data_IF_665588777963
#
_entry.id   IF_665588777963
#
_cell.length_a   1.000
_cell.length_b   1.000
_cell.length_c   1.000
_cell.angle_alpha   90.00
_cell.angle_beta   90.00
_cell.angle_gamma   90.00
#
_symmetry.space_group_name_H-M   'P 1'
#
loop_
_entity.id
_entity.type
_entity.pdbx_description
1 polymer ?
#
# COMPACT_ATOMS: atom_id res chain seq x y z
N UNK A 1 38.31 -11.60 -22.21
CA UNK A 1 38.74 -10.75 -21.52
C UNK A 1 39.18 -9.34 -21.91
N UNK A 2 37.73 -8.53 -21.91
CA UNK A 2 38.06 -7.24 -22.73
C UNK A 2 37.18 -6.42 -21.81
N UNK A 3 37.78 -5.61 -20.67
CA UNK A 3 36.81 -4.74 -19.96
C UNK A 3 36.04 -3.75 -20.89
N UNK A 4 34.97 -3.98 -19.93
CA UNK A 4 34.15 -2.71 -20.97
C UNK A 4 34.53 -1.25 -19.92
N UNK A 5 35.15 -0.12 -19.97
CA UNK A 5 35.26 0.93 -19.67
C UNK A 5 33.79 1.60 -18.97
N UNK A 6 33.23 1.55 -17.55
CA UNK A 6 32.06 2.73 -17.01
C UNK A 6 32.47 3.75 -17.21
N UNK A 7 32.17 4.29 -18.27
CA UNK A 7 32.02 5.86 -18.06
C UNK A 7 31.13 6.41 -17.64
N UNK A 8 31.13 7.00 -16.27
CA UNK A 8 30.65 8.41 -15.45
C UNK A 8 29.71 9.24 -16.26
N UNK A 9 28.02 8.30 -15.94
CA UNK A 9 27.00 9.39 -16.94
C UNK A 9 26.68 10.63 -15.71
N UNK A 10 26.37 11.68 -16.14
CA UNK A 10 26.35 12.60 -15.26
C UNK A 10 24.68 12.50 -14.48
N UNK A 11 24.72 12.86 -13.23
CA UNK A 11 22.94 12.23 -12.49
C UNK A 11 21.85 12.86 -12.81
N UNK A 12 21.50 13.19 -13.89
CA UNK A 12 20.34 13.81 -14.44
C UNK A 12 19.38 13.50 -15.44
N UNK A 13 19.80 12.34 -15.61
CA UNK A 13 18.94 11.50 -16.54
C UNK A 13 18.34 10.36 -15.79
N UNK A 14 16.92 10.54 -15.47
CA UNK A 14 16.25 9.69 -15.19
C UNK A 14 16.32 8.04 -15.05
N UNK A 15 15.93 8.15 -13.71
CA UNK A 15 16.45 6.74 -12.54
C UNK A 15 15.23 5.38 -13.58
N UNK A 16 14.87 5.67 -14.76
CA UNK A 16 13.51 4.59 -15.35
C UNK A 16 14.51 3.83 -16.90
N UNK A 17 15.81 4.70 -16.83
CA UNK A 17 16.85 4.29 -17.79
C UNK A 17 17.71 3.02 -17.11
N UNK A 18 17.65 3.43 -15.83
CA UNK A 18 18.66 2.44 -15.26
C UNK A 18 18.09 1.34 -14.58
N UNK A 19 17.01 1.38 -14.15
CA UNK A 19 16.05 0.14 -13.65
C UNK A 19 15.67 -1.08 -15.15
N UNK A 20 15.69 -0.37 -16.29
CA UNK A 20 16.22 -1.13 -17.60
C UNK A 20 17.35 -2.18 -18.43
N UNK A 21 18.30 -1.10 -17.85
CA UNK A 21 19.94 -1.97 -17.97
C UNK A 21 19.64 -2.80 -17.24
N UNK A 22 19.26 -3.26 -15.83
CA UNK A 22 19.58 -4.37 -15.45
C UNK A 22 19.21 -5.39 -15.57
N UNK A 23 17.56 -5.62 -16.52
CA UNK A 23 17.44 -6.32 -16.66
C UNK A 23 17.48 -7.14 -17.65
N UNK A 24 18.22 -6.40 -18.57
CA UNK A 24 18.95 -6.73 -20.17
C UNK A 24 20.22 -7.58 -20.09
N UNK A 25 21.02 -7.54 -18.88
CA UNK A 25 21.97 -8.25 -18.86
C UNK A 25 21.54 -9.57 -18.48
N UNK A 26 20.66 -10.26 -18.17
CA UNK A 26 20.03 -11.69 -17.57
C UNK A 26 19.75 -12.12 -19.21
N UNK A 27 19.37 -11.55 -20.23
CA UNK A 27 18.51 -11.87 -21.36
C UNK A 27 19.38 -12.02 -22.71
N UNK A 28 20.79 -11.91 -22.66
CA UNK A 28 21.63 -11.62 -23.93
C UNK A 28 21.41 -12.86 -24.58
N UNK A 29 20.62 -13.58 -24.73
CA UNK A 29 20.20 -14.63 -25.69
C UNK A 29 18.76 -14.98 -26.96
N UNK A 30 18.49 -13.50 -26.90
CA UNK A 30 16.79 -13.62 -27.90
C UNK A 30 16.93 -12.73 -28.68
N UNK A 31 16.92 -12.52 -29.90
CA UNK A 31 17.07 -11.50 -31.56
C UNK A 31 15.69 -10.55 -31.31
N UNK A 32 14.57 -10.94 -30.53
CA UNK A 32 13.80 -9.91 -30.38
C UNK A 32 13.44 -8.85 -29.42
N UNK A 33 14.22 -8.61 -29.03
CA UNK A 33 14.37 -7.55 -28.08
C UNK A 33 14.71 -6.08 -27.94
N UNK A 34 15.38 -6.64 -29.37
CA UNK A 34 16.51 -5.28 -29.80
C UNK A 34 15.24 -4.44 -30.45
N UNK A 35 14.35 -4.92 -30.86
CA UNK A 35 13.14 -4.26 -31.76
C UNK A 35 12.10 -3.24 -30.50
N UNK A 36 11.90 -4.02 -29.53
CA UNK A 36 11.35 -2.96 -28.10
C UNK A 36 12.27 -1.65 -27.92
N UNK A 37 13.34 -1.83 -28.11
CA UNK A 37 14.63 -0.64 -27.15
C UNK A 37 14.32 0.57 -28.17
N UNK A 38 13.86 0.67 -29.65
CA UNK A 38 13.77 2.03 -30.39
C UNK A 38 12.77 2.56 -30.37
N UNK A 39 11.36 2.08 -29.68
CA UNK A 39 10.14 2.77 -29.45
C UNK A 39 9.85 3.72 -28.23
N UNK A 40 11.30 4.01 -27.69
CA UNK A 40 10.65 5.33 -26.71
C UNK A 40 10.98 6.65 -26.97
N UNK A 41 10.58 7.32 -27.86
CA UNK A 41 10.31 8.94 -28.12
C UNK A 41 10.34 9.00 -27.31
N UNK A 42 11.57 9.96 -26.26
CA UNK A 42 11.53 11.46 -26.32
C UNK A 42 10.66 12.64 -26.78
N UNK A 43 10.33 13.18 -25.86
CA UNK A 43 9.34 14.51 -26.84
C UNK A 43 10.49 15.35 -26.73
N UNK A 44 10.77 15.86 -28.35
CA UNK A 44 11.44 16.54 -29.07
C UNK A 44 11.94 17.82 -27.99
N UNK A 45 11.12 18.21 -27.60
CA UNK A 45 10.95 19.79 -26.52
C UNK A 45 11.50 19.87 -25.53
N UNK A 46 12.03 18.43 -25.03
CA UNK A 46 12.75 18.57 -23.51
C UNK A 46 14.02 18.17 -23.60
N UNK A 47 14.48 17.77 -24.60
CA UNK A 47 16.32 17.38 -24.53
C UNK A 47 17.04 19.03 -25.00
N UNK A 48 17.86 19.02 -23.66
CA UNK A 48 18.99 20.27 -23.93
C UNK A 48 19.61 19.81 -25.70
N UNK A 49 20.20 20.74 -26.60
CA UNK A 49 20.47 20.74 -27.88
C UNK A 49 21.95 19.84 -27.91
N UNK A 50 22.51 20.26 -26.78
CA UNK A 50 24.12 19.61 -27.08
C UNK A 50 23.92 18.04 -26.02
N UNK A 51 23.00 17.61 -25.73
CA UNK A 51 22.41 16.25 -25.40
C UNK A 51 22.06 15.95 -26.82
N UNK A 52 20.95 16.41 -27.53
CA UNK A 52 20.94 15.81 -28.80
C UNK A 52 21.60 15.20 -29.85
N UNK A 53 22.55 16.15 -30.32
CA UNK A 53 24.03 16.11 -31.00
C UNK A 53 24.38 14.61 -30.52
N UNK A 54 24.96 14.08 -29.20
CA UNK A 54 25.46 12.99 -28.42
C UNK A 54 24.68 11.83 -28.87
N UNK A 55 23.24 11.94 -28.62
CA UNK A 55 22.15 11.03 -28.84
C UNK A 55 22.86 10.21 -30.59
N UNK A 56 22.23 11.34 -31.53
CA UNK A 56 22.59 11.22 -32.70
C UNK A 56 23.70 10.68 -33.05
N UNK A 57 24.89 10.64 -32.80
CA UNK A 57 26.32 10.09 -32.73
C UNK A 57 26.27 8.84 -32.48
N UNK A 58 25.79 8.68 -31.36
CA UNK A 58 25.31 6.96 -30.55
C UNK A 58 24.44 6.49 -31.50
N UNK A 59 23.73 6.49 -31.64
CA UNK A 59 22.62 5.97 -32.56
C UNK A 59 23.56 5.85 -33.74
N UNK A 60 24.17 6.47 -34.52
CA UNK A 60 24.70 6.39 -36.15
C UNK A 60 25.84 5.30 -35.56
N UNK A 61 26.33 5.18 -34.71
CA UNK A 61 27.53 4.07 -34.41
C UNK A 61 26.98 2.78 -33.99
N UNK A 62 26.01 3.03 -33.54
CA UNK A 62 25.00 1.16 -33.40
C UNK A 62 24.70 1.36 -34.73
N UNK A 63 24.44 1.97 -35.61
CA UNK A 63 23.42 1.46 -36.63
C UNK A 63 24.85 1.21 -37.71
N UNK A 64 26.03 1.82 -38.19
CA UNK A 64 26.58 1.52 -38.58
C UNK A 64 27.90 0.40 -38.21
N UNK A 65 27.65 -0.15 -36.86
CA UNK A 65 27.92 -1.66 -36.45
C UNK A 65 27.53 -3.12 -36.63
N UNK A 66 26.08 -2.27 -37.04
CA UNK A 66 25.13 -3.21 -37.38
C UNK A 66 25.00 -3.52 -39.38
N UNK A 67 25.26 -3.04 -39.64
CA UNK A 67 25.27 -2.87 -41.41
C UNK A 67 26.06 -4.29 -42.21
N UNK A 68 25.50 -5.52 -41.53
CA UNK A 68 25.26 -6.51 -42.64
C UNK A 68 24.01 -7.29 -43.14
N UNK A 69 23.62 -6.33 -42.45
CA UNK A 69 22.34 -6.62 -43.69
C UNK A 69 21.34 -6.14 -44.23
N UNK A 70 20.80 -6.60 -45.20
CA UNK A 70 20.57 -4.97 -46.50
C UNK A 70 19.44 -4.27 -46.42
N UNK A 71 19.48 -3.16 -46.75
CA UNK A 71 19.03 -1.94 -46.29
C UNK A 71 16.96 -1.90 -46.96
N UNK A 72 16.59 -2.86 -47.69
CA UNK A 72 15.24 -2.79 -47.97
C UNK A 72 13.93 -3.12 -46.78
N UNK A 73 14.57 -4.06 -46.31
CA UNK A 73 13.65 -5.13 -45.15
C UNK A 73 13.32 -3.95 -44.13
N UNK A 74 14.71 -3.15 -43.73
CA UNK A 74 13.98 -1.91 -42.27
C UNK A 74 13.41 -0.75 -43.05
N UNK A 75 13.51 -0.40 -44.01
CA UNK A 75 12.81 1.15 -44.77
C UNK A 75 10.81 0.81 -44.85
N UNK A 76 10.61 -0.89 -45.12
CA UNK A 76 9.30 -1.15 -45.58
C UNK A 76 8.53 -1.38 -44.13
N UNK A 77 9.55 -2.23 -42.80
CA UNK A 77 8.53 -2.33 -41.67
C UNK A 77 8.48 -0.38 -40.77
N UNK A 78 9.27 0.50 -41.22
CA UNK A 78 9.33 1.81 -40.57
C UNK A 78 7.80 2.09 -41.08
N UNK A 79 7.82 2.08 -42.23
CA UNK A 79 6.52 2.68 -43.05
C UNK A 79 5.39 2.10 -42.68
N UNK A 80 5.38 0.97 -42.39
CA UNK A 80 3.80 0.11 -42.15
C UNK A 80 4.08 0.38 -40.68
N UNK A 81 4.89 0.73 -39.62
CA UNK A 81 4.86 1.05 -38.15
C UNK A 81 4.15 2.62 -38.12
N UNK A 82 4.73 3.53 -39.14
CA UNK A 82 4.17 4.86 -38.72
C UNK A 82 2.38 4.79 -39.15
N UNK A 83 2.55 4.02 -40.54
CA UNK A 83 1.02 3.78 -40.93
C UNK A 83 -0.30 3.14 -40.03
N UNK A 84 0.45 2.30 -38.83
CA UNK A 84 -0.27 1.82 -37.93
C UNK A 84 -0.37 2.74 -36.75
N UNK A 85 0.37 3.30 -36.41
CA UNK A 85 0.67 4.84 -35.29
C UNK A 85 -0.52 5.41 -35.70
N UNK A 86 -0.63 5.77 -36.93
CA UNK A 86 -1.21 6.93 -37.37
C UNK A 86 -2.41 6.48 -37.71
N UNK A 87 -2.68 5.15 -38.15
CA UNK A 87 -4.13 4.81 -37.87
C UNK A 87 -4.74 4.85 -36.70
N UNK A 88 -4.34 4.40 -35.74
CA UNK A 88 -4.91 4.42 -34.38
C UNK A 88 -4.93 5.26 -33.71
N UNK A 89 -4.02 6.28 -34.25
CA UNK A 89 -4.25 8.10 -33.91
C UNK A 89 -5.66 8.38 -34.40
N UNK A 90 -5.88 8.31 -35.59
CA UNK A 90 -7.30 9.10 -36.14
C UNK A 90 -8.64 8.42 -35.06
N UNK A 91 -8.40 6.91 -35.20
CA UNK A 91 -9.28 6.30 -34.34
C UNK A 91 -10.31 6.48 -33.32
N UNK A 92 -9.09 6.92 -31.97
CA UNK A 92 -8.72 7.36 -31.23
C UNK A 92 -9.74 8.47 -30.75
N UNK A 93 -8.95 9.66 -31.95
CA UNK A 93 -8.87 11.03 -31.95
C UNK A 93 -10.57 12.13 -31.27
N UNK A 94 -11.17 11.33 -31.56
CA UNK A 94 -12.97 11.72 -30.49
C UNK A 94 -13.12 11.47 -29.34
N UNK A 95 -12.67 10.14 -28.98
CA UNK A 95 -12.56 9.89 -27.74
C UNK A 95 -11.46 10.71 -27.13
N UNK A 96 -10.10 10.98 -27.75
CA UNK A 96 -9.05 11.88 -26.66
C UNK A 96 -9.71 12.92 -26.33
N UNK A 97 -9.67 13.91 -27.46
CA UNK A 97 -11.01 15.14 -27.48
C UNK A 97 -11.76 15.36 -26.69
N UNK A 98 -12.88 14.23 -26.31
CA UNK A 98 -13.83 14.31 -25.38
C UNK A 98 -13.39 14.05 -24.19
N UNK A 99 -12.48 13.21 -23.70
CA UNK A 99 -11.86 12.87 -22.38
C UNK A 99 -10.78 14.55 -22.06
N UNK A 100 -10.58 15.01 -23.05
CA UNK A 100 -10.10 16.41 -22.69
C UNK A 100 -11.13 17.47 -22.44
N UNK A 101 -12.17 17.61 -23.04
CA UNK A 101 -12.86 18.40 -22.87
C UNK A 101 -13.29 18.02 -21.24
N UNK A 102 -13.76 16.63 -20.71
CA UNK A 102 -13.69 16.47 -19.60
C UNK A 102 -13.09 16.72 -18.17
N UNK A 103 -11.56 16.56 -18.60
CA UNK A 103 -10.54 17.24 -17.59
C UNK A 103 -10.60 18.95 -17.31
N UNK A 104 -11.37 19.74 -18.37
CA UNK A 104 -11.63 20.95 -18.30
C UNK A 104 -13.09 21.34 -17.42
N UNK A 105 -13.68 20.37 -17.66
CA UNK A 105 -15.53 20.50 -17.12
C UNK A 105 -15.10 19.56 -15.57
N UNK A 106 -14.38 18.61 -15.61
CA UNK A 106 -13.99 18.37 -13.78
C UNK A 106 -12.95 18.30 -13.01
N UNK A 107 -12.63 19.62 -13.61
CA UNK A 107 -11.37 20.14 -12.75
C UNK A 107 -10.88 19.53 -11.41
N UNK A 108 -12.06 19.14 -10.39
CA UNK A 108 -11.81 18.68 -9.13
C UNK A 108 -11.25 17.68 -8.94
N UNK A 109 -10.94 16.59 -10.10
CA UNK A 109 -10.65 14.93 -9.92
C UNK A 109 -8.96 15.48 -10.71
N UNK A 110 -8.48 16.41 -11.21
CA UNK A 110 -7.17 16.57 -12.26
C UNK A 110 -6.07 17.42 -11.60
N UNK A 111 -4.49 16.86 -11.08
CA UNK A 111 -4.49 17.15 -10.56
C UNK A 111 -2.87 17.65 -11.46
N UNK A 112 -3.38 18.29 -12.32
CA UNK A 112 -2.05 18.95 -12.79
C UNK A 112 -1.40 20.21 -12.77
N UNK A 113 0.11 20.96 -13.14
CA UNK A 113 0.35 22.02 -12.53
C UNK A 113 1.44 21.80 -11.67
N UNK A 114 2.47 22.21 -11.99
CA UNK A 114 3.50 22.47 -11.06
C UNK A 114 3.87 22.75 -9.56
N UNK A 115 2.79 22.66 -8.95
CA UNK A 115 2.00 21.84 -7.44
C UNK A 115 2.17 20.74 -7.28
N UNK A 116 3.10 19.84 -7.44
CA UNK A 116 3.12 18.58 -6.93
C UNK A 116 3.56 18.56 -5.23
N UNK A 117 2.55 18.85 -4.96
CA UNK A 117 2.68 18.99 -3.55
C UNK A 117 1.90 17.47 -2.84
N UNK A 118 1.40 16.74 -3.57
CA UNK A 118 0.79 15.37 -2.89
C UNK A 118 2.01 14.44 -2.97
N UNK A 119 2.42 13.95 -1.69
CA UNK A 119 2.73 12.62 -1.75
C UNK A 119 2.72 11.22 -2.72
N UNK A 120 3.81 11.01 -3.35
CA UNK A 120 3.85 10.05 -4.16
C UNK A 120 3.25 8.71 -3.43
N UNK A 121 2.40 8.02 -3.92
CA UNK A 121 2.02 7.06 -3.44
C UNK A 121 3.26 6.17 -3.52
N UNK A 122 3.77 5.06 -4.41
CA UNK A 122 4.91 4.48 -4.91
C UNK A 122 6.16 4.26 -3.65
N UNK A 123 6.44 6.10 -3.45
CA UNK A 123 7.27 6.39 -2.78
C UNK A 123 7.07 6.23 -1.08
N UNK A 124 6.04 6.24 -0.65
CA UNK A 124 5.30 5.48 0.77
C UNK A 124 4.98 4.20 0.29
N UNK A 125 5.19 3.84 -0.49
CA UNK A 125 5.07 2.50 -0.55
C UNK A 125 6.55 1.48 -0.29
N UNK A 126 7.12 1.85 -0.87
CA UNK A 126 8.80 1.72 -0.95
C UNK A 126 9.16 2.13 0.85
N UNK A 127 8.26 2.96 1.42
CA UNK A 127 8.82 3.43 2.99
C UNK A 127 8.60 2.36 4.07
N UNK A 128 7.36 1.99 3.35
CA UNK A 128 6.58 1.11 4.43
C UNK A 128 7.45 -0.20 4.30
N UNK A 129 7.86 -0.75 2.58
CA UNK A 129 8.77 -2.38 2.57
C UNK A 129 10.13 -1.65 3.29
N UNK A 130 10.53 -0.78 3.60
CA UNK A 130 12.05 -0.70 4.09
C UNK A 130 11.71 -0.41 5.63
N UNK A 131 10.82 0.17 5.93
CA UNK A 131 10.56 0.24 7.32
C UNK A 131 10.00 -0.78 8.43
N UNK A 132 8.87 -1.93 7.22
CA UNK A 132 9.25 -3.41 7.93
C UNK A 132 10.72 -4.45 7.83
N UNK A 133 11.56 -4.02 6.75
CA UNK A 133 12.87 -4.40 7.05
C UNK A 133 13.58 -3.80 8.10
N UNK A 134 13.23 -3.02 8.27
CA UNK A 134 13.97 -2.14 10.05
C UNK A 134 13.56 -2.90 11.31
N UNK A 135 12.33 -3.09 11.83
CA UNK A 135 11.61 -3.37 12.31
C UNK A 135 11.95 -4.83 12.50
N UNK A 136 12.52 -5.57 11.00
CA UNK A 136 12.15 -7.15 11.37
C UNK A 136 13.54 -7.68 10.38
N UNK A 137 14.50 -6.97 11.17
CA UNK A 137 16.04 -7.48 10.11
C UNK A 137 16.31 -9.12 10.04
N UNK A 138 16.74 -9.42 8.53
CA UNK A 138 16.86 -10.93 8.44
C UNK A 138 15.49 -11.91 7.77
N UNK A 139 14.33 -10.85 8.11
CA UNK A 139 13.12 -11.60 8.12
C UNK A 139 12.86 -11.14 6.17
N UNK A 140 12.92 -9.80 5.87
CA UNK A 140 12.36 -9.03 4.82
C UNK A 140 13.21 -8.77 3.58
N UNK A 141 14.58 -9.72 3.49
CA UNK A 141 16.11 -9.42 2.89
C UNK A 141 16.37 -10.55 2.15
N UNK A 142 16.10 -10.76 0.50
CA UNK A 142 16.76 -11.48 -0.24
C UNK A 142 18.12 -12.08 0.21
N UNK A 143 19.15 -10.51 1.14
CA UNK A 143 19.89 -11.12 1.23
C UNK A 143 20.55 -11.52 2.98
N UNK A 144 21.19 -12.64 3.09
CA UNK A 144 21.35 -12.41 4.58
C UNK A 144 22.31 -11.76 5.06
N UNK A 145 21.40 -10.89 6.25
CA UNK A 145 22.01 -10.11 6.78
C UNK A 145 23.05 -10.88 8.10
N UNK A 146 24.25 -10.47 8.16
CA UNK A 146 25.27 -11.44 9.14
C UNK A 146 24.96 -9.94 10.53
N UNK A 147 25.39 -10.89 11.55
CA UNK A 147 25.51 -9.45 12.71
C UNK A 147 26.46 -9.17 12.70
N UNK A 148 27.79 -8.78 12.04
CA UNK A 148 28.45 -8.14 11.78
C UNK A 148 28.05 -6.96 10.69
N UNK A 149 27.81 -7.24 9.80
CA UNK A 149 27.04 -5.94 8.95
C UNK A 149 26.05 -5.40 9.24
N UNK A 150 25.04 -6.15 10.45
CA UNK A 150 23.79 -5.16 10.97
C UNK A 150 23.90 -3.60 11.56
N UNK A 151 24.64 -3.32 11.33
CA UNK A 151 24.57 -1.77 12.08
C UNK A 151 25.09 -0.67 10.95
N UNK A 152 25.55 -1.52 9.87
CA UNK A 152 25.97 -0.53 8.25
C UNK A 152 24.91 -0.70 7.78
N UNK A 153 23.78 -1.57 7.76
CA UNK A 153 23.06 -2.57 6.56
C UNK A 153 22.12 -1.32 7.33
N UNK A 154 21.72 -1.22 8.75
CA UNK A 154 20.47 -0.22 9.38
C UNK A 154 20.95 1.13 9.32
N UNK A 155 22.47 2.02 9.32
CA UNK A 155 22.63 3.07 9.02
C UNK A 155 22.15 3.38 7.54
N UNK A 156 22.51 2.41 6.47
CA UNK A 156 22.10 2.46 5.19
C UNK A 156 20.58 2.88 4.82
N UNK A 157 19.73 1.77 5.50
CA UNK A 157 18.36 2.28 5.44
C UNK A 157 18.06 2.69 6.04
N UNK A 158 17.93 3.48 7.10
CA UNK A 158 17.72 4.67 7.75
C UNK A 158 17.96 6.03 7.15
N UNK A 159 19.28 6.05 6.35
CA UNK A 159 19.49 6.84 5.43
C UNK A 159 18.62 7.09 4.03
N UNK A 160 18.79 6.20 3.90
CA UNK A 160 17.71 6.12 2.16
C UNK A 160 16.23 6.48 3.10
N UNK A 161 15.10 5.73 4.14
CA UNK A 161 14.31 6.31 4.63
C UNK A 161 13.99 7.84 4.37
N UNK A 162 15.02 8.14 5.60
CA UNK A 162 14.88 9.80 5.54
C UNK A 162 15.22 10.26 4.44
N UNK A 163 15.90 10.17 3.57
CA UNK A 163 16.17 10.87 2.36
C UNK A 163 14.75 11.07 1.79
N UNK A 164 13.89 9.73 1.66
CA UNK A 164 12.84 9.12 1.21
C UNK A 164 11.49 10.16 1.64
N UNK A 165 11.46 10.34 2.88
CA UNK A 165 10.21 10.52 3.83
C UNK A 165 10.13 12.03 3.72
N UNK A 166 11.83 12.71 3.61
CA UNK A 166 11.89 14.07 4.36
C UNK A 166 11.39 14.62 2.49
N UNK A 167 11.98 13.95 1.23
CA UNK A 167 10.72 14.94 0.40
C UNK A 167 9.35 14.52 0.24
N UNK A 168 8.80 13.59 0.51
CA UNK A 168 7.59 13.06 0.76
C UNK A 168 6.76 14.20 1.91
N UNK A 169 7.18 14.21 2.90
CA UNK A 169 6.72 14.79 3.85
C UNK A 169 6.81 16.18 3.37
N UNK A 170 7.98 16.92 2.63
CA UNK A 170 7.65 18.65 2.13
C UNK A 170 6.41 18.61 1.19
N UNK A 171 6.54 17.77 0.10
CA UNK A 171 5.16 17.50 -0.67
C UNK A 171 4.21 17.91 0.17
N UNK A 172 3.74 16.50 0.97
CA UNK A 172 2.41 16.63 2.10
C UNK A 172 2.27 18.33 2.36
N UNK A 173 3.35 18.37 3.32
CA UNK A 173 3.23 19.56 3.39
C UNK A 173 2.68 21.29 2.58
N UNK A 174 2.54 21.06 1.46
CA UNK A 174 2.08 21.40 0.53
C UNK A 174 2.95 22.48 0.10
N UNK A 175 4.05 22.23 -0.16
CA UNK A 175 4.94 23.29 -1.32
C UNK A 175 6.01 22.36 -1.98
N UNK A 176 6.37 22.91 -2.56
CA UNK A 176 7.89 22.70 -3.60
C UNK A 176 7.92 23.76 -4.91
N UNK A 177 9.62 24.25 -4.90
CA UNK A 177 10.37 23.71 -4.15
C UNK A 177 10.06 23.71 -2.72
N UNK A 178 10.48 23.25 -1.93
CA UNK A 178 9.85 23.71 -0.06
C UNK A 178 10.69 25.01 0.52
N UNK A 179 10.02 25.80 0.99
CA UNK A 179 11.19 26.93 1.86
C UNK A 179 11.36 26.09 2.88
N UNK A 180 12.57 26.84 3.53
CA UNK A 180 13.41 26.64 4.31
C UNK A 180 12.51 26.39 5.68
N UNK A 181 11.25 26.74 6.08
CA UNK A 181 10.56 26.68 7.18
C UNK A 181 9.67 24.98 6.90
N UNK A 182 9.20 24.58 5.36
CA UNK A 182 8.78 23.05 5.07
C UNK A 182 9.79 22.50 6.04
N UNK A 183 11.01 22.73 4.54
CA UNK A 183 12.23 21.71 5.33
C UNK A 183 12.30 21.41 7.16
N UNK A 184 12.57 22.81 7.39
CA UNK A 184 13.05 22.54 8.84
C UNK A 184 11.95 21.66 9.67
N UNK A 185 10.17 21.83 9.19
CA UNK A 185 9.24 21.19 9.87
C UNK A 185 9.23 20.04 9.50
N UNK A 186 9.82 19.54 8.25
CA UNK A 186 9.79 17.98 7.69
C UNK A 186 10.96 17.40 8.54
N UNK A 187 11.79 17.94 8.54
CA UNK A 187 13.53 17.44 9.54
C UNK A 187 13.03 17.02 11.29
N UNK A 188 12.38 18.51 11.47
CA UNK A 188 12.03 17.74 12.93
C UNK A 188 10.67 16.76 12.85
N UNK A 189 10.04 16.88 12.08
CA UNK A 189 8.57 15.40 12.05
C UNK A 189 9.72 14.24 12.34
N UNK A 190 10.39 14.25 11.00
CA UNK A 190 10.81 12.97 10.55
C UNK A 190 12.25 12.36 11.28
N UNK A 191 13.33 13.49 12.20
CA UNK A 191 13.67 13.27 13.11
C UNK A 191 13.07 12.52 14.66
N UNK A 192 11.86 13.19 14.90
CA UNK A 192 11.11 12.76 15.92
C UNK A 192 10.44 11.39 15.82
N UNK A 193 10.11 11.03 14.57
CA UNK A 193 9.43 9.33 14.04
C UNK A 193 10.54 8.63 14.29
N UNK A 194 11.66 9.00 13.29
CA UNK A 194 13.00 7.67 13.73
C UNK A 194 13.28 8.01 15.24
N UNK A 195 13.43 8.46 15.90
CA UNK A 195 13.44 8.24 17.35
C UNK A 195 12.72 7.39 17.98
N UNK A 196 11.00 7.25 17.81
CA UNK A 196 10.66 6.21 18.40
C UNK A 196 10.27 5.26 17.79
N UNK A 197 10.99 4.61 16.44
CA UNK A 197 10.78 3.11 15.96
C UNK A 197 11.47 2.14 16.97
N UNK A 198 12.18 2.48 17.93
CA UNK A 198 12.76 1.74 18.67
C UNK A 198 11.30 1.48 19.56
N UNK A 199 11.06 2.19 20.26
CA UNK A 199 9.97 2.03 21.14
C UNK A 199 8.69 1.61 20.30
N UNK A 200 8.62 1.69 19.17
CA UNK A 200 7.30 0.68 18.08
C UNK A 200 8.02 -0.41 17.75
N UNK A 201 9.16 -0.89 18.04
CA UNK A 201 9.79 -2.31 18.15
C UNK A 201 9.54 -3.07 19.17
N UNK A 202 9.44 -2.08 20.64
CA UNK A 202 9.37 -3.13 21.65
C UNK A 202 8.02 -3.26 21.62
N UNK A 203 7.30 -2.71 21.19
CA UNK A 203 5.39 -3.22 21.40
C UNK A 203 4.95 -3.96 20.26
N UNK A 204 5.58 -4.42 19.32
CA UNK A 204 5.89 -5.38 18.22
C UNK A 204 6.13 -6.35 18.79
N UNK A 205 7.12 -6.41 19.56
CA UNK A 205 7.73 -7.50 20.00
C UNK A 205 6.31 -8.14 21.39
N UNK A 206 5.76 -7.72 21.85
CA UNK A 206 4.40 -7.70 22.48
C UNK A 206 3.43 -8.36 21.98
N UNK A 207 3.37 -7.65 20.43
CA UNK A 207 1.85 -7.90 19.71
C UNK A 207 2.43 -9.82 19.25
N UNK A 208 3.42 -9.31 19.15
CA UNK A 208 4.15 -10.86 18.57
C UNK A 208 4.44 -12.16 19.49
N UNK A 209 4.31 -11.77 20.69
CA UNK A 209 4.04 -12.81 21.84
C UNK A 209 3.11 -13.49 22.26
N UNK A 210 1.63 -12.06 22.24
CA UNK A 210 0.66 -12.40 22.39
C UNK A 210 -0.30 -13.50 20.83
N UNK A 211 0.48 -12.80 20.03
CA UNK A 211 -0.33 -13.96 18.59
C UNK A 211 0.65 -15.22 19.12
N UNK A 212 1.93 -15.34 19.61
CA UNK A 212 1.93 -16.97 19.82
C UNK A 212 1.38 -17.11 20.90
N UNK A 213 1.03 -16.57 22.12
CA UNK A 213 0.31 -17.36 23.16
C UNK A 213 -1.23 -17.49 23.25
N UNK A 214 -1.83 -16.46 21.93
CA UNK A 214 -3.43 -16.47 21.55
C UNK A 214 -3.70 -17.64 20.20
N UNK A 215 -2.56 -18.13 19.56
CA UNK A 215 -3.15 -19.13 18.69
C UNK A 215 -2.21 -20.33 18.47
N UNK A 216 -3.40 -21.38 18.72
CA UNK A 216 -2.41 -23.02 19.42
C UNK A 216 -2.02 -23.15 18.06
N UNK A 217 -1.90 -22.59 16.77
CA UNK A 217 -1.34 -23.05 15.92
C UNK A 217 0.22 -22.75 15.22
N UNK A 218 0.27 -21.75 16.15
CA UNK A 218 1.71 -21.03 15.52
C UNK A 218 2.84 -21.52 16.46
N UNK A 219 3.54 -22.26 15.62
CA UNK A 219 4.74 -23.42 16.12
C UNK A 219 6.27 -22.52 16.27
N UNK A 220 6.34 -21.27 16.23
CA UNK A 220 7.44 -19.84 16.30
C UNK A 220 7.12 -18.74 16.21
N UNK A 221 8.27 -18.02 17.04
CA UNK A 221 7.82 -16.57 16.36
C UNK A 221 8.01 -16.15 15.32
N UNK A 222 9.14 -16.66 14.36
CA UNK A 222 9.36 -17.09 13.37
C UNK A 222 8.50 -17.06 12.38
N UNK A 223 7.68 -17.84 12.37
CA UNK A 223 6.32 -18.25 11.67
C UNK A 223 5.44 -17.16 11.96
N UNK A 224 5.11 -16.23 12.83
CA UNK A 224 4.54 -15.30 12.93
C UNK A 224 4.92 -14.32 12.11
N UNK A 225 6.55 -13.90 12.36
CA UNK A 225 6.96 -12.52 11.78
C UNK A 225 6.71 -12.72 9.95
N UNK A 226 7.03 -14.43 9.46
CA UNK A 226 7.31 -14.49 7.88
C UNK A 226 5.50 -14.97 7.48
N UNK A 227 4.66 -14.99 8.33
CA UNK A 227 3.43 -15.67 7.80
C UNK A 227 2.31 -14.81 8.33
N UNK A 228 2.04 -14.24 9.29
CA UNK A 228 1.12 -13.34 9.75
C UNK A 228 0.36 -12.02 9.27
N UNK A 229 -0.16 -12.32 8.48
CA UNK A 229 -0.62 -10.73 7.55
C UNK A 229 -0.95 -10.07 9.31
N UNK A 230 -1.79 -10.00 9.94
CA UNK A 230 -2.00 -9.18 11.02
C UNK A 230 -1.07 -8.52 11.43
N UNK A 231 0.36 -8.95 11.57
CA UNK A 231 2.30 -8.55 11.97
C UNK A 231 2.05 -7.03 11.37
N UNK A 232 1.83 -7.34 9.92
CA UNK A 232 2.15 -6.71 8.74
C UNK A 232 1.16 -5.28 8.70
N UNK A 233 -0.15 -5.32 9.26
CA UNK A 233 -1.00 -4.59 9.24
C UNK A 233 -0.57 -4.00 10.71
N UNK A 234 -0.34 -4.55 11.50
CA UNK A 234 -0.28 -3.19 13.04
C UNK A 234 1.24 -2.85 13.13
N UNK A 235 2.16 -3.51 12.36
CA UNK A 235 3.01 -2.84 12.27
C UNK A 235 3.49 -1.35 11.47
N UNK A 236 2.75 -1.47 10.27
CA UNK A 236 2.41 -0.11 9.59
C UNK A 236 1.78 0.58 10.15
N UNK A 237 0.38 0.08 10.72
CA UNK A 237 -0.47 0.83 11.85
C UNK A 237 -0.04 1.49 12.67
N UNK A 238 1.10 1.02 13.35
CA UNK A 238 1.96 1.42 14.80
C UNK A 238 2.55 2.59 14.34
N UNK A 239 3.72 2.38 13.06
CA UNK A 239 4.74 3.08 12.48
C UNK A 239 3.59 4.84 12.37
N UNK A 240 2.60 4.22 10.99
CA UNK A 240 1.20 5.41 10.64
C UNK A 240 1.33 6.27 11.65
N UNK A 241 0.60 5.76 12.62
CA UNK A 241 -0.08 6.02 13.99
C UNK A 241 1.16 7.48 14.11
N UNK A 242 2.30 7.26 14.82
CA UNK A 242 3.20 8.47 15.08
C UNK A 242 3.36 9.51 14.04
N UNK A 243 2.54 9.33 12.87
CA UNK A 243 2.89 10.71 12.09
C UNK A 243 1.02 10.95 11.80
N UNK A 244 0.47 10.82 12.23
CA UNK A 244 -1.08 10.99 12.04
C UNK A 244 -1.35 12.37 12.46
N UNK A 245 -1.05 13.04 12.94
CA UNK A 245 -1.45 14.52 13.73
C UNK A 245 -0.50 14.87 12.78
N UNK A 246 0.66 14.99 12.57
CA UNK A 246 1.70 16.01 11.92
C UNK A 246 1.94 15.87 10.43
N UNK A 247 1.66 14.88 9.74
CA UNK A 247 1.75 15.20 8.57
C UNK A 247 0.74 14.59 7.77
N UNK A 248 -0.23 15.36 6.86
CA UNK A 248 -1.32 15.11 6.25
C UNK A 248 -1.04 13.65 5.02
N UNK A 249 -2.36 13.41 4.50
CA UNK A 249 -2.09 11.78 3.77
C UNK A 249 -0.95 10.99 4.01
N UNK A 250 -0.05 10.95 4.56
CA UNK A 250 1.30 9.73 4.46
C UNK A 250 0.59 8.59 5.66
N UNK A 251 0.50 9.00 6.58
CA UNK A 251 -0.31 8.05 7.44
C UNK A 251 -1.06 7.36 6.62
N UNK A 252 -2.76 7.74 6.06
CA UNK A 252 -3.19 7.11 5.88
C UNK A 252 -2.76 6.13 3.99
N UNK A 253 -2.11 6.60 3.66
CA UNK A 253 -1.62 6.10 2.58
C UNK A 253 -0.51 4.71 3.12
N UNK A 254 0.07 4.63 4.19
CA UNK A 254 0.87 4.22 4.80
C UNK A 254 0.00 2.52 5.18
N UNK A 255 -1.19 3.12 5.61
CA UNK A 255 -2.13 2.05 6.40
C UNK A 255 -3.32 1.64 4.85
N UNK A 256 -3.23 2.53 4.27
CA UNK A 256 -3.94 1.46 2.95
C UNK A 256 -3.15 0.81 2.48
N UNK A 257 -1.55 0.45 2.45
CA UNK A 257 -0.40 -0.18 1.85
C UNK A 257 -1.03 -1.18 2.23
N UNK A 258 -0.88 -1.39 4.18
CA UNK A 258 -0.97 -2.57 4.53
C UNK A 258 -2.52 -3.12 4.68
N UNK A 259 -3.60 -2.39 4.33
CA UNK A 259 -4.80 -2.84 4.18
C UNK A 259 -5.30 -3.60 2.69
N UNK A 260 -4.54 -2.90 1.23
CA UNK A 260 -4.75 -3.75 0.15
C UNK A 260 -3.52 -5.24 0.18
N UNK A 261 -2.88 -5.03 1.12
CA UNK A 261 -2.26 -6.37 1.17
C UNK A 261 -2.75 -7.76 2.33
N UNK A 262 -3.38 -7.13 2.90
CA UNK A 262 -3.81 -7.81 4.69
C UNK A 262 -5.16 -8.26 4.12
N UNK A 263 -6.19 -7.00 3.82
CA UNK A 263 -7.29 -7.45 4.09
C UNK A 263 -8.06 -6.69 5.09
N UNK A 264 -6.77 -6.24 5.88
CA UNK A 264 -7.11 -5.66 7.93
C UNK A 264 -6.89 -3.96 7.23
N UNK A 265 -8.11 -3.41 7.98
CA UNK A 265 -8.08 -1.89 7.76
C UNK A 265 -8.12 -1.14 9.19
N UNK A 266 -6.93 -0.48 9.29
CA UNK A 266 -6.53 -0.12 10.61
C UNK A 266 -6.30 1.41 10.56
N UNK A 267 -7.47 2.73 10.42
CA UNK A 267 -6.98 3.51 10.38
C UNK A 267 -5.72 4.55 11.85
N UNK A 268 -5.25 5.40 11.11
CA UNK A 268 -4.00 5.78 11.82
C UNK A 268 -4.01 6.59 12.93
N UNK A 269 -5.59 7.22 12.99
CA UNK A 269 -5.90 7.79 14.45
C UNK A 269 -6.48 6.34 15.20
N UNK A 270 -6.66 5.86 15.36
CA UNK A 270 -7.11 5.22 16.29
C UNK A 270 -5.76 4.52 17.36
N UNK A 271 -6.14 3.98 18.79
CA UNK A 271 -5.30 4.52 19.55
C UNK A 271 -5.17 2.68 20.14
N UNK A 272 -4.28 2.25 20.34
CA UNK A 272 -4.05 0.27 20.50
C UNK A 272 -3.15 0.09 21.21
N UNK A 273 -3.38 -0.45 22.13
CA UNK A 273 -2.39 -0.88 23.91
C UNK A 273 -1.46 -1.78 22.74
N UNK A 274 -0.58 -2.63 24.24
CA UNK A 274 0.08 -3.35 23.62
C UNK A 274 -0.49 -4.75 23.88
N UNK A 275 0.29 -5.57 23.58
CA UNK A 275 -0.03 -7.54 23.40
C UNK A 275 -1.54 -7.63 22.43
N UNK A 276 -1.60 -6.55 21.57
CA UNK A 276 -2.69 -6.63 20.38
C UNK A 276 -2.95 -7.68 19.24
N UNK A 277 -3.60 -8.68 19.60
CA UNK A 277 -3.63 -9.80 18.57
C UNK A 277 -4.68 -9.73 17.67
N UNK A 278 -4.56 -10.08 16.13
CA UNK A 278 -5.75 -10.35 15.14
C UNK A 278 -5.19 -11.42 14.97
N UNK A 279 -6.71 -12.42 14.59
CA UNK A 279 -6.41 -13.58 14.07
C UNK A 279 -7.14 -13.87 13.13
N UNK A 280 -6.70 -14.19 12.00
CA UNK A 280 -6.57 -13.83 10.52
C UNK A 280 -6.63 -13.05 9.88
N UNK A 281 -7.60 -12.21 10.47
CA UNK A 281 -7.93 -10.80 9.64
C UNK A 281 -8.52 -10.05 9.03
N UNK A 282 -8.50 -11.22 8.29
CA UNK A 282 -9.70 -10.45 6.97
C UNK A 282 -10.71 -9.58 6.72
N UNK A 283 -11.20 -8.81 6.75
CA UNK A 283 -12.41 -7.98 6.65
C UNK A 283 -12.53 -7.47 8.25
N UNK A 284 -10.84 -6.99 8.85
CA UNK A 284 -11.58 -6.53 10.39
C UNK A 284 -11.32 -4.83 10.00
N UNK A 285 -12.21 -4.30 10.43
CA UNK A 285 -11.89 -2.98 10.47
C UNK A 285 -12.17 -1.83 11.78
N UNK A 286 -11.17 -0.86 11.69
CA UNK A 286 -10.58 0.22 13.35
C UNK A 286 -10.93 0.98 12.66
N UNK A 287 -11.95 1.85 13.25
CA UNK A 287 -12.13 3.36 12.86
C UNK A 287 -11.17 4.28 13.77
N UNK A 288 -11.47 5.42 13.39
CA UNK A 288 -10.21 6.36 13.26
C UNK A 288 -10.15 6.51 15.42
N UNK A 289 -11.35 7.02 15.78
CA UNK A 289 -11.66 7.59 17.05
C UNK A 289 -11.55 6.31 17.91
N UNK A 290 -11.25 5.00 17.58
CA UNK A 290 -11.32 3.77 18.06
C UNK A 290 -9.84 3.93 19.20
N UNK A 291 -10.49 3.68 20.48
CA UNK A 291 -9.64 3.34 21.58
C UNK A 291 -9.67 1.61 21.89
N UNK A 292 -8.55 1.02 21.63
CA UNK A 292 -8.26 -0.32 22.03
C UNK A 292 -7.21 -0.79 23.31
N UNK A 293 -7.58 -0.82 24.45
CA UNK A 293 -6.56 -1.39 25.66
C UNK A 293 -5.26 -2.60 25.34
N UNK A 294 -4.79 -2.61 26.53
CA UNK A 294 -3.85 -3.96 26.58
C UNK A 294 -4.19 -5.80 26.23
N UNK A 295 -4.08 -6.51 25.47
CA UNK A 295 -4.35 -7.75 25.52
C UNK A 295 -5.55 -8.08 24.82
N UNK A 296 -5.69 -7.06 23.71
CA UNK A 296 -7.18 -7.38 23.53
C UNK A 296 -6.84 -8.33 21.93
N UNK A 297 -7.93 -9.00 22.28
CA UNK A 297 -7.87 -10.10 20.90
C UNK A 297 -9.03 -9.60 19.72
N UNK A 298 -9.11 -9.37 18.60
CA UNK A 298 -9.80 -9.53 17.28
C UNK A 298 -9.49 -10.65 16.50
N UNK A 299 -10.70 -11.64 16.11
CA UNK A 299 -10.66 -12.05 15.17
C UNK A 299 -11.82 -11.53 13.81
N UNK A 300 -11.08 -12.17 12.64
CA UNK A 300 -11.68 -11.82 11.12
C UNK A 300 -13.05 -10.90 11.26
N UNK A 301 -13.48 -10.27 10.36
CA UNK A 301 -14.16 -9.82 9.90
C UNK A 301 -15.32 -8.90 11.03
N UNK A 302 -14.27 -8.86 12.27
CA UNK A 302 -14.67 -7.73 13.27
C UNK A 302 -14.69 -6.05 12.74
N UNK A 303 -15.75 -5.57 12.67
CA UNK A 303 -16.02 -4.32 12.42
C UNK A 303 -15.98 -3.49 14.12
N UNK A 304 -15.15 -2.44 14.64
CA UNK A 304 -15.26 -1.24 15.38
C UNK A 304 -15.73 -0.22 14.88
N UNK A 305 -16.75 0.31 14.34
CA UNK A 305 -16.87 0.98 13.70
C UNK A 305 -17.79 2.35 14.03
N UNK A 306 -18.40 3.19 13.22
CA UNK A 306 -19.73 4.66 13.51
C UNK A 306 -20.65 4.18 13.00
N UNK A 307 -21.84 4.37 14.61
CA UNK A 307 -23.03 4.16 14.27
C UNK A 307 -23.62 5.08 13.14
N UNK A 308 -23.61 6.19 13.64
CA UNK A 308 -24.32 7.41 12.57
C UNK A 308 -22.81 8.81 12.54
N UNK A 309 -23.59 9.16 11.73
CA UNK A 309 -22.18 10.44 11.41
C UNK A 309 -23.38 11.99 11.74
N UNK A 310 -23.24 12.92 12.49
CA UNK A 310 -23.33 13.86 12.74
C UNK A 310 -23.63 14.89 12.02
N UNK A 311 -24.94 15.72 11.53
CA UNK A 311 -24.94 16.47 10.40
C UNK A 311 -24.75 18.24 11.10
N UNK A 312 -24.15 18.87 9.93
CA UNK A 312 -24.26 20.72 10.35
C UNK A 312 -25.64 20.98 9.69
N UNK A 313 -25.90 22.00 9.78
CA UNK A 313 -27.33 22.98 9.73
C UNK A 313 -27.20 22.65 8.13
N UNK A 314 -26.17 22.56 7.50
CA UNK A 314 -26.23 22.48 5.96
C UNK A 314 -26.79 21.01 5.65
N UNK A 315 -26.59 20.20 5.86
CA UNK A 315 -26.76 18.74 6.13
C UNK A 315 -25.63 17.84 5.71
N UNK A 316 -24.45 18.82 5.95
CA UNK A 316 -23.21 17.71 5.73
C UNK A 316 -22.69 17.25 7.11
N UNK A 317 -22.10 16.56 6.67
CA UNK A 317 -21.45 15.86 7.52
C UNK A 317 -20.38 16.59 8.29
N UNK A 318 -20.72 16.09 9.55
CA UNK A 318 -19.70 17.40 10.26
C UNK A 318 -18.23 16.22 10.89
N UNK A 319 -16.98 16.69 10.38
CA UNK A 319 -16.02 15.93 10.71
C UNK A 319 -15.28 16.09 12.04
N UNK A 320 -14.56 15.15 12.18
CA UNK A 320 -14.43 14.71 13.84
C UNK A 320 -14.83 14.29 14.61
N UNK A 321 -14.34 14.21 15.99
CA UNK A 321 -15.19 13.70 17.03
C UNK A 321 -15.00 12.26 17.33
N UNK A 322 -15.46 12.34 19.07
CA UNK A 322 -15.31 10.62 19.02
C UNK A 322 -17.13 9.63 18.03
N UNK A 323 -16.66 9.01 17.91
CA UNK A 323 -17.85 8.11 16.84
C UNK A 323 -17.32 6.58 16.94
N UNK A 324 -16.19 6.12 16.99
CA UNK A 324 -15.73 4.69 17.06
C UNK A 324 -15.94 4.04 18.78
N UNK A 325 -16.14 2.82 18.75
CA UNK A 325 -16.00 1.83 20.48
C UNK A 325 -14.91 2.51 21.24
N UNK A 326 -15.17 2.24 22.22
CA UNK A 326 -13.59 1.99 23.50
C UNK A 326 -13.47 0.23 23.79
N UNK A 327 -12.61 -0.25 23.82
CA UNK A 327 -12.38 -1.71 23.87
C UNK A 327 -11.61 -1.54 25.05
N UNK A 328 -11.68 -2.34 26.34
CA UNK A 328 -11.15 -1.90 27.38
C UNK A 328 -10.21 -3.09 27.57
N UNK A 329 -9.00 -3.34 28.33
CA UNK A 329 -8.15 -4.47 28.70
C UNK A 329 -8.74 -5.63 28.67
N UNK A 330 -7.90 -7.03 28.13
CA UNK A 330 -8.47 -8.74 28.04
C UNK A 330 -9.90 -8.84 27.28
N UNK A 331 -10.08 -7.91 26.36
CA UNK A 331 -10.97 -8.05 25.60
C UNK A 331 -10.98 -9.07 24.03
N UNK A 332 -11.68 -10.50 24.86
CA UNK A 332 -11.71 -11.44 23.10
C UNK A 332 -13.29 -10.71 22.27
N UNK A 333 -13.30 -10.35 20.78
CA UNK A 333 -14.16 -10.19 19.96
C UNK A 333 -13.76 -11.35 19.22
N UNK A 334 -14.89 -12.27 18.95
CA UNK A 334 -15.17 -13.13 17.70
C UNK A 334 -15.69 -12.49 16.56
N UNK A 335 -15.36 -13.92 15.14
CA UNK A 335 -15.42 -13.25 14.14
C UNK A 335 -16.85 -12.71 13.86
N UNK A 336 -17.00 -11.93 13.01
CA UNK A 336 -17.83 -11.14 12.41
C UNK A 336 -18.67 -10.32 12.99
N UNK A 337 -18.05 -10.14 14.44
CA UNK A 337 -19.08 -9.07 15.26
C UNK A 337 -18.59 -7.36 14.68
N UNK A 338 -19.75 -6.75 15.07
CA UNK A 338 -19.84 -5.68 14.73
C UNK A 338 -20.06 -4.60 15.55
N UNK A 339 -19.34 -3.45 16.50
CA UNK A 339 -19.62 -2.54 17.29
C UNK A 339 -19.35 -1.22 16.91
N UNK A 340 -20.38 -0.32 17.17
CA UNK A 340 -20.48 0.75 16.46
C UNK A 340 -21.22 1.87 17.66
N UNK A 341 -20.76 3.05 17.63
CA UNK A 341 -20.94 4.17 18.41
C UNK A 341 -19.65 4.50 19.63
N UNK A 342 -19.74 5.80 19.31
CA UNK A 342 -18.21 6.48 20.08
C UNK A 342 -18.90 6.73 21.83
N UNK A 343 -20.13 6.24 21.82
CA UNK A 343 -20.29 5.57 23.25
C UNK A 343 -20.17 4.82 24.14
N UNK A 344 -20.07 3.58 22.96
CA UNK A 344 -19.97 2.17 22.94
C UNK A 344 -18.78 1.83 23.66
N UNK A 345 -18.79 1.07 25.15
CA UNK A 345 -17.70 0.88 25.58
C UNK A 345 -17.78 -0.40 26.12
N UNK A 346 -16.34 -1.79 25.41
CA UNK A 346 -16.55 -2.61 26.17
C UNK A 346 -15.59 -2.85 27.15
N UNK A 347 -16.51 -3.18 28.20
CA UNK A 347 -15.83 -3.49 29.74
C UNK A 347 -14.50 -4.33 29.41
N UNK A 348 -13.94 -4.58 30.25
CA UNK A 348 -12.44 -4.76 30.77
C UNK A 348 -12.95 -6.79 30.94
N UNK A 349 -11.88 -7.02 30.43
CA UNK A 349 -12.33 -9.50 30.45
C UNK A 349 -13.63 -9.43 30.16
N UNK A 350 -13.98 -8.61 28.84
CA UNK A 350 -15.11 -9.18 28.67
C UNK A 350 -15.06 -10.34 26.81
N UNK A 351 -15.84 -11.10 26.59
CA UNK A 351 -15.87 -11.89 25.44
C UNK A 351 -17.33 -11.36 24.62
N UNK A 352 -16.92 -11.33 23.59
CA UNK A 352 -17.77 -10.89 22.56
C UNK A 352 -18.39 -12.12 21.33
N UNK A 353 -19.51 -12.92 21.12
CA UNK A 353 -19.44 -13.73 20.27
C UNK A 353 -19.42 -14.08 19.27
N UNK A 354 -19.27 -14.56 18.55
CA UNK A 354 -19.29 -14.31 16.93
C UNK A 354 -20.78 -13.83 16.32
N UNK A 355 -20.04 -12.81 15.36
CA UNK A 355 -21.86 -12.57 14.53
C UNK A 355 -22.15 -11.41 15.25
N UNK A 356 -22.13 -10.84 16.24
CA UNK A 356 -22.55 -10.14 17.69
C UNK A 356 -22.83 -8.96 17.15
N UNK A 357 -23.88 -8.14 17.03
CA UNK A 357 -24.22 -6.77 16.56
C UNK A 357 -24.25 -6.03 17.56
N UNK A 358 -23.46 -4.88 18.35
CA UNK A 358 -23.35 -3.99 19.41
C UNK A 358 -23.78 -2.69 19.03
N UNK A 359 -24.56 -1.93 19.78
CA UNK A 359 -24.84 -0.67 19.71
C UNK A 359 -24.83 0.23 21.10
N UNK A 360 -24.85 -0.53 21.78
CA UNK A 360 -25.20 -0.25 23.70
C UNK A 360 -23.31 -0.95 24.75
N UNK A 361 -22.99 -0.56 25.50
CA UNK A 361 -21.67 -0.44 26.16
C UNK A 361 -22.68 -2.17 26.98
N UNK A 362 -21.02 -2.71 27.14
CA UNK A 362 -21.19 -4.10 28.02
C UNK A 362 -20.38 -4.11 29.18
N UNK A 363 -20.61 -4.37 30.03
CA UNK A 363 -19.74 -4.34 31.80
C UNK A 363 -18.62 -5.36 31.49
N UNK A 364 -18.16 -4.74 32.44
CA UNK A 364 -16.52 -5.51 32.55
C UNK A 364 -17.31 -7.04 33.28
N UNK A 365 -16.37 -8.19 32.68
CA UNK A 365 -16.44 -9.34 33.20
C UNK A 365 -18.03 -10.15 32.36
N UNK A 366 -18.03 -9.93 31.02
CA UNK A 366 -19.42 -10.22 30.70
C UNK A 366 -18.52 -11.17 29.66
N UNK A 367 -19.87 -11.99 29.00
CA UNK A 367 -20.20 -13.19 28.19
C UNK A 367 -21.62 -12.29 27.36
N UNK A 368 -21.15 -11.93 25.67
CA UNK A 368 -22.05 -11.75 25.04
C UNK A 368 -21.96 -12.50 23.83
N UNK A 369 -23.44 -13.08 23.61
CA UNK A 369 -23.64 -13.99 22.43
C UNK A 369 -25.47 -13.85 22.32
N UNK A 370 -25.76 -14.45 20.86
CA UNK A 370 -26.87 -14.96 20.43
C UNK A 370 -27.89 -16.13 20.92
N UNK A 371 -28.70 -16.32 22.34
CA UNK A 371 -29.34 -17.16 22.19
C UNK A 371 -29.73 -17.86 21.22
N UNK A 372 -29.66 -19.18 21.06
CA UNK A 372 -29.71 -20.05 19.93
C UNK A 372 -31.34 -19.32 19.54
N UNK A 373 -31.66 -19.08 18.27
CA UNK A 373 -32.35 -19.67 17.31
C UNK A 373 -32.58 -20.93 17.30
N UNK A 374 -33.68 -21.81 17.69
CA UNK A 374 -33.27 -23.01 17.21
C UNK A 374 -32.93 -23.46 15.84
N UNK A 375 -31.95 -23.95 15.32
CA UNK A 375 -31.65 -24.43 13.93
C UNK A 375 -32.53 -25.68 13.75
N UNK A 376 -33.07 -25.29 12.85
CA UNK A 376 -34.02 -26.32 12.15
C UNK A 376 -33.17 -27.51 11.11
N UNK A 377 -32.96 -28.05 11.36
CA UNK A 377 -32.25 -29.25 10.31
C UNK A 377 -33.38 -29.95 9.90
N UNK A 378 -33.93 -30.09 8.27
CA UNK A 378 -34.71 -30.48 7.63
C UNK A 378 -33.86 -31.21 6.69
N UNK A 379 -34.03 -32.38 6.11
CA UNK A 379 -34.04 -33.36 4.83
C UNK A 379 -34.00 -32.46 4.02
N UNK A 380 -32.82 -32.36 2.49
CA UNK A 380 -32.85 -32.36 1.52
C UNK A 380 -34.40 -32.77 1.12
N UNK A 381 -35.23 -32.19 0.31
CA UNK A 381 -36.02 -32.78 -0.45
C UNK A 381 -35.13 -33.29 -1.75
N UNK A 382 -34.81 -34.14 -2.26
CA UNK A 382 -34.64 -35.74 -3.22
C UNK A 382 -34.88 -34.80 -4.70
N UNK A 383 -34.70 -34.01 -5.27
CA UNK A 383 -35.53 -33.51 -6.94
C UNK A 383 -36.02 -34.63 -7.43
N UNK A 384 -37.38 -34.56 -7.59
CA UNK A 384 -37.81 -35.86 -8.45
C UNK A 384 -36.99 -35.62 -10.13
N UNK A 385 -36.60 -36.75 -10.05
CA UNK A 385 -36.33 -36.83 -11.78
C UNK A 385 -37.10 -36.10 -12.56
N UNK A 386 -36.93 -35.43 -13.48
CA UNK A 386 -37.71 -34.75 -14.13
C UNK A 386 -38.76 -36.04 -15.01
N UNK A 387 -39.74 -36.21 -14.90
CA UNK A 387 -40.18 -37.14 -15.95
C UNK A 387 -40.59 -36.50 -17.48
N UNK A 388 -39.94 -37.32 -17.96
CA UNK A 388 -39.91 -37.46 -19.21
C UNK A 388 -41.50 -37.22 -19.92
N UNK A 389 -41.55 -36.05 -20.50
CA UNK A 389 -42.83 -36.10 -21.44
C UNK A 389 -42.98 -36.94 -22.31
N UNK A 390 -44.04 -38.06 -21.90
CA UNK A 390 -44.32 -38.76 -22.86
C UNK A 390 -45.45 -37.96 -23.79
N UNK A 391 -45.32 -37.65 -24.56
CA UNK A 391 -45.92 -38.15 -26.44
C UNK A 391 -47.53 -37.34 -26.12
N UNK A 392 -47.94 -36.22 -26.62
CA UNK A 392 -48.80 -36.33 -27.79
C UNK A 392 -48.92 -37.53 -28.48
N UNK A 393 -50.51 -38.51 -28.40
CA UNK A 393 -51.42 -39.21 -28.99
C UNK A 393 -52.40 -39.16 -29.22
N UNK A 394 -53.68 -38.23 -30.01
CA UNK A 394 -54.90 -38.73 -30.12
C UNK A 394 -55.62 -37.61 -29.53
#
# INVERSE_FOLDING_TARGET
MHMIGIYKIDLHVNAVFLGVLGDVAGYAGRSGFVQQFLAIECSPDQVNPAARVRMHRHADLIVSRFNGFSDSTLSLSLSRKRAHISVVDSTNREAVEELLQTYGETGGINYLDAAATLPSRLAIEAACAELMSLMFPGFRSEALVSSEDLADTTRIRVRHLHARLKTEICRSLGKIPPDEATEAKAEEVLSEFLKQLPSVRRLLWTDIDAAYEGDPAARSYEEIILAYPALEAVAIYRMAHLLYDKVPLIPRIMTEWAHSRTGIDIHPGAKIGENFFIDHGTGVVIGETTEIGARVKLYHAVTLGARSFQKDEHGKIKKGGKRHPTVEDDVTIYPGSTILGGETVIGARSTIGGNVFLVQSVPPDSLVYYEEKQLRIVPKRKKRPATTRDEFRE
#
